data_IF_003099986683
#
_entry.id   IF_003099986683
#
_cell.length_a   1.000
_cell.length_b   1.000
_cell.length_c   1.000
_cell.angle_alpha   90.00
_cell.angle_beta   90.00
_cell.angle_gamma   90.00
#
_symmetry.space_group_name_H-M   'P 1'
#
loop_
_entity.id
_entity.type
_entity.pdbx_description
1 polymer ?
#
# COMPACT_ATOMS: atom_id res chain seq x y z
N UNK A 1 6.06 -4.35 -8.64
CA UNK A 1 8.09 -5.00 -9.14
C UNK A 1 7.90 -6.94 -9.17
N UNK A 2 7.34 -7.77 -10.69
CA UNK A 2 8.58 -8.19 -10.66
C UNK A 2 9.43 -8.63 -11.41
N UNK A 3 9.99 -10.01 -11.38
CA UNK A 3 11.47 -10.39 -12.34
C UNK A 3 11.34 -11.60 -12.31
N UNK A 4 12.04 -12.04 -13.41
CA UNK A 4 12.19 -13.87 -14.24
C UNK A 4 12.20 -14.77 -13.09
N UNK A 5 13.22 -14.51 -12.02
CA UNK A 5 13.28 -15.49 -10.69
C UNK A 5 11.99 -15.19 -9.64
N UNK A 6 11.49 -14.20 -9.89
CA UNK A 6 10.26 -13.74 -8.92
C UNK A 6 8.79 -14.80 -9.28
N UNK A 7 8.62 -14.54 -10.90
CA UNK A 7 7.73 -15.08 -11.41
C UNK A 7 7.67 -16.46 -11.43
N UNK A 8 8.96 -17.29 -11.76
CA UNK A 8 9.26 -18.36 -11.14
C UNK A 8 8.54 -19.20 -9.97
N UNK A 9 8.67 -18.05 -8.45
CA UNK A 9 8.01 -18.95 -7.68
C UNK A 9 6.48 -17.72 -7.20
N UNK A 10 5.58 -17.17 -8.45
CA UNK A 10 4.34 -16.59 -8.42
C UNK A 10 4.76 -15.25 -7.22
N UNK A 11 5.47 -14.99 -7.65
CA UNK A 11 5.92 -13.67 -6.53
C UNK A 11 6.10 -12.15 -6.70
N UNK A 12 6.10 -11.23 -5.99
CA UNK A 12 6.50 -10.06 -6.72
C UNK A 12 6.63 -9.02 -5.03
N UNK A 13 7.65 -8.15 -5.41
CA UNK A 13 7.27 -6.85 -4.55
C UNK A 13 6.25 -5.65 -4.63
N UNK A 14 5.75 -5.57 -3.74
CA UNK A 14 4.11 -4.32 -3.81
C UNK A 14 4.57 -3.67 -2.60
N UNK A 15 4.09 -2.43 -3.22
CA UNK A 15 4.35 -1.00 -2.31
C UNK A 15 2.80 -0.82 -2.01
N UNK A 16 1.96 -0.35 -0.96
CA UNK A 16 0.86 -0.07 -0.68
C UNK A 16 0.82 0.98 -0.63
N UNK A 17 -0.28 2.08 -1.17
CA UNK A 17 -0.91 3.61 -0.97
C UNK A 17 -0.32 4.44 -2.03
N UNK A 18 -0.48 5.67 -1.37
CA UNK A 18 0.14 6.93 -2.62
C UNK A 18 1.65 6.93 -2.28
N UNK A 19 1.99 7.01 -3.14
CA UNK A 19 3.75 7.62 -3.08
C UNK A 19 4.13 8.58 -1.88
N UNK A 20 5.10 8.38 -1.29
CA UNK A 20 5.97 9.21 -0.35
C UNK A 20 7.40 9.70 -0.41
N UNK A 21 7.94 9.35 -1.61
CA UNK A 21 8.93 9.61 -2.15
C UNK A 21 9.58 10.77 -2.08
N UNK A 22 8.50 11.54 -2.55
CA UNK A 22 8.80 13.09 -2.51
C UNK A 22 7.73 14.17 -1.80
N UNK A 23 6.87 13.75 -1.05
CA UNK A 23 5.84 14.38 -0.52
C UNK A 23 5.61 13.66 0.28
N UNK A 24 4.91 14.27 1.60
CA UNK A 24 4.75 13.60 2.98
C UNK A 24 3.24 12.61 2.87
N UNK A 25 3.41 11.66 3.72
CA UNK A 25 2.36 10.43 3.43
C UNK A 25 1.14 11.14 3.47
N UNK A 26 0.21 10.58 2.57
CA UNK A 26 -1.37 10.87 2.93
C UNK A 26 -1.54 10.16 3.84
N UNK A 27 -2.75 11.13 4.77
CA UNK A 27 -3.34 10.87 5.59
C UNK A 27 -4.73 11.29 5.56
N UNK A 28 -5.76 10.31 6.04
CA UNK A 28 -7.58 10.69 5.37
C UNK A 28 -7.73 11.34 6.22
N UNK A 29 -7.54 11.41 7.92
CA UNK A 29 -8.09 12.50 9.03
C UNK A 29 -7.02 13.92 8.62
N UNK A 30 -6.46 14.04 7.60
CA UNK A 30 -6.07 15.29 7.58
C UNK A 30 -5.74 16.02 5.89
N UNK A 31 -6.70 14.73 5.26
CA UNK A 31 -7.00 15.58 4.07
C UNK A 31 -8.07 16.25 4.04
N UNK A 32 -8.40 16.66 2.82
CA UNK A 32 -9.31 17.05 1.94
C UNK A 32 -11.00 16.52 1.72
N UNK A 33 -10.53 15.15 1.70
CA UNK A 33 -11.52 13.86 1.79
C UNK A 33 -11.76 13.53 3.49
N UNK A 34 -11.54 13.74 4.11
CA UNK A 34 -11.98 12.91 5.45
C UNK A 34 -13.62 12.83 5.90
N UNK A 35 -14.10 13.93 5.36
CA UNK A 35 -15.69 14.13 5.81
C UNK A 35 -16.70 13.60 4.71
N UNK A 36 -15.96 13.31 3.57
CA UNK A 36 -16.94 13.22 2.35
C UNK A 36 -16.46 12.40 1.73
N UNK A 37 -15.60 11.19 1.28
CA UNK A 37 -15.22 9.72 1.61
C UNK A 37 -15.46 8.38 2.63
N UNK A 38 -16.04 7.98 2.81
CA UNK A 38 -15.86 6.86 3.52
C UNK A 38 -14.58 5.78 2.93
N UNK A 39 -13.55 5.80 4.17
CA UNK A 39 -12.56 4.83 4.00
C UNK A 39 -12.42 4.20 4.99
N UNK A 40 -13.55 3.35 5.41
CA UNK A 40 -13.73 2.49 6.26
C UNK A 40 -12.51 0.93 6.28
N UNK A 41 -12.36 0.52 7.21
CA UNK A 41 -11.39 -0.43 7.59
C UNK A 41 -9.87 -0.17 6.65
N UNK A 42 -9.66 1.21 6.05
CA UNK A 42 -8.20 1.63 5.66
C UNK A 42 -7.28 2.10 6.69
N UNK A 43 -6.20 2.32 6.86
CA UNK A 43 -5.00 2.94 7.82
C UNK A 43 -6.00 4.57 7.57
N UNK A 44 -5.68 5.03 8.59
CA UNK A 44 -5.55 6.66 8.32
C UNK A 44 -4.32 7.09 7.68
N UNK A 45 -2.77 6.99 8.31
CA UNK A 45 -1.67 7.12 7.10
C UNK A 45 -1.30 6.01 6.39
N UNK A 46 -1.32 6.81 5.26
CA UNK A 46 -0.60 5.24 4.17
C UNK A 46 0.95 5.33 4.01
N UNK A 47 2.11 4.61 4.70
CA UNK A 47 3.42 5.45 4.40
C UNK A 47 4.20 3.59 4.65
N UNK A 48 3.77 2.97 3.72
CA UNK A 48 3.86 1.94 4.03
C UNK A 48 5.43 1.18 3.07
N UNK A 49 6.04 0.56 3.44
CA UNK A 49 7.35 -0.12 2.66
C UNK A 49 7.02 -1.18 1.91
N UNK A 50 7.98 -1.10 0.83
CA UNK A 50 7.61 -2.47 -0.21
C UNK A 50 8.01 -3.70 0.97
N UNK A 51 6.81 -4.54 0.18
CA UNK A 51 6.90 -6.21 1.10
C UNK A 51 6.91 -7.15 0.15
N UNK A 52 6.97 -8.51 0.28
CA UNK A 52 6.63 -9.48 -0.64
C UNK A 52 5.61 -10.31 -0.15
N UNK A 53 4.16 -10.03 -0.82
CA UNK A 53 3.08 -11.22 -0.35
C UNK A 53 3.14 -12.35 0.33
N UNK A 54 3.24 -12.83 1.33
CA UNK A 54 2.77 -14.03 1.71
C UNK A 54 1.11 -14.91 1.76
N UNK A 55 1.10 -15.64 0.96
CA UNK A 55 -0.38 -16.15 0.76
C UNK A 55 -0.59 -17.13 1.36
N UNK A 56 -1.26 -16.82 3.31
CA UNK A 56 -1.74 -17.81 3.68
C UNK A 56 -3.67 -17.99 3.26
N UNK A 57 -3.79 -19.25 3.33
CA UNK A 57 -4.88 -20.55 3.05
C UNK A 57 -5.75 -20.04 4.80
N UNK A 58 -6.49 -19.05 4.36
CA UNK A 58 -7.96 -18.56 5.39
C UNK A 58 -8.85 -20.15 5.66
#
# INVERSE_FOLDING_TARGET
>A
ITSYELMQHFSLVAIAGPTTDQQVPFIWSQSDFDKHVAHIGHPDKWNFTPFTPTWILS
#
